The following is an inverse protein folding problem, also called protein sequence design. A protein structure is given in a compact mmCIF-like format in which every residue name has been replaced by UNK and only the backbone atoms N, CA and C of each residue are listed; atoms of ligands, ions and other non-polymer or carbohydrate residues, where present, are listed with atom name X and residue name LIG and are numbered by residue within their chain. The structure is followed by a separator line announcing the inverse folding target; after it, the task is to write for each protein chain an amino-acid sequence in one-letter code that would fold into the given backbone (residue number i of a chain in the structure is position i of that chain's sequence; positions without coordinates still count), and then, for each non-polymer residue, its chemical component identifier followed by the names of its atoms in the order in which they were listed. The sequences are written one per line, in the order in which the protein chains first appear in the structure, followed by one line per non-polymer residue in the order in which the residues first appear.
data_IF_245831936113
#
_entry.id   IF_245831936113
#
_cell.length_a   1.000
_cell.length_b   1.000
_cell.length_c   1.000
_cell.angle_alpha   90.00
_cell.angle_beta   90.00
_cell.angle_gamma   90.00
#
_symmetry.space_group_name_H-M   'P 1'
#
loop_
_entity.id
_entity.type
_entity.pdbx_description
1 polymer ?
#
# COMPACT_ATOMS: atom_id res chain seq x y z
N UNK A 1 -43.23 -39.63 -20.52
CA UNK A 1 -42.57 -38.36 -19.78
C UNK A 1 -41.06 -37.75 -20.09
N UNK A 2 -41.26 -36.99 -20.99
CA UNK A 2 -39.69 -36.47 -21.67
C UNK A 2 -39.51 -35.30 -21.04
N UNK A 3 -38.23 -35.22 -20.95
CA UNK A 3 -36.98 -34.54 -20.19
C UNK A 3 -36.51 -33.83 -20.69
N UNK A 4 -36.44 -32.42 -20.44
CA UNK A 4 -35.72 -31.32 -21.51
C UNK A 4 -34.86 -30.93 -20.76
N UNK A 5 -33.36 -30.87 -20.92
CA UNK A 5 -32.04 -30.46 -20.64
C UNK A 5 -32.21 -28.63 -21.62
N UNK A 6 -31.66 -27.55 -20.78
CA UNK A 6 -31.58 -26.29 -21.51
C UNK A 6 -29.86 -26.22 -20.99
N UNK A 7 -29.05 -25.83 -21.90
CA UNK A 7 -27.64 -25.35 -21.40
C UNK A 7 -27.90 -23.78 -21.91
N UNK A 8 -27.46 -22.72 -20.97
CA UNK A 8 -27.55 -21.38 -20.91
C UNK A 8 -26.04 -21.19 -21.14
N UNK A 9 -25.23 -20.23 -21.87
CA UNK A 9 -24.04 -19.96 -22.46
C UNK A 9 -24.50 -18.53 -21.91
N UNK A 10 -23.37 -17.98 -20.73
CA UNK A 10 -22.96 -16.79 -20.43
C UNK A 10 -22.31 -16.18 -21.38
N UNK A 11 -22.42 -15.31 -21.92
CA UNK A 11 -20.97 -14.12 -22.75
C UNK A 11 -21.19 -13.17 -21.89
N UNK A 12 -19.91 -13.43 -21.00
CA UNK A 12 -19.34 -11.82 -20.06
C UNK A 12 -19.40 -10.64 -21.34
N UNK A 13 -19.44 -9.68 -21.61
CA UNK A 13 -19.50 -8.67 -22.10
C UNK A 13 -18.62 -8.02 -21.60
N UNK A 14 -17.19 -7.15 -21.93
CA UNK A 14 -16.43 -6.58 -21.57
C UNK A 14 -16.91 -5.18 -21.04
N UNK A 15 -16.82 -5.05 -19.84
CA UNK A 15 -17.22 -3.46 -19.41
C UNK A 15 -16.32 -2.60 -19.70
N UNK A 16 -16.14 -1.17 -20.44
CA UNK A 16 -15.34 -0.08 -19.99
C UNK A 16 -15.32 0.67 -18.69
N UNK A 17 -14.09 0.09 -18.22
CA UNK A 17 -14.34 1.74 -16.99
C UNK A 17 -14.23 2.96 -17.60
N UNK A 18 -15.65 3.21 -16.73
CA UNK A 18 -16.10 4.73 -16.55
C UNK A 18 -14.78 6.15 -16.49
N UNK A 19 -14.43 6.82 -17.45
CA UNK A 19 -13.42 7.83 -17.10
C UNK A 19 -14.22 8.95 -17.00
N UNK A 20 -14.78 9.36 -15.75
CA UNK A 20 -15.08 10.74 -15.03
C UNK A 20 -14.51 11.47 -14.20
N UNK A 21 -14.47 12.63 -14.01
CA UNK A 21 -13.93 13.48 -13.10
C UNK A 21 -14.48 13.07 -11.65
N UNK A 22 -15.14 11.65 -11.01
CA UNK A 22 -15.11 11.29 -9.68
C UNK A 22 -13.70 10.28 -9.39
N UNK A 23 -13.66 9.62 -10.64
CA UNK A 23 -12.50 8.90 -10.62
C UNK A 23 -11.20 9.78 -10.83
N UNK A 24 -10.52 10.30 -9.45
CA UNK A 24 -9.26 10.60 -9.72
C UNK A 24 -8.09 9.77 -9.59
N UNK A 25 -7.67 9.55 -10.72
CA UNK A 25 -6.46 8.56 -10.92
C UNK A 25 -5.16 9.14 -11.55
N UNK A 26 -4.71 10.75 -11.23
CA UNK A 26 -3.92 11.73 -11.50
C UNK A 26 -2.99 11.97 -10.15
N UNK A 27 -1.50 11.99 -10.48
CA UNK A 27 -0.78 12.06 -9.65
C UNK A 27 -0.48 13.75 -8.90
N UNK A 28 -1.16 14.75 -9.84
CA UNK A 28 -1.34 15.80 -9.86
C UNK A 28 -2.46 16.33 -8.60
N UNK A 29 -3.25 15.35 -8.09
CA UNK A 29 -4.56 15.52 -7.70
C UNK A 29 -4.42 15.72 -5.81
N UNK A 30 -3.40 15.03 -5.47
CA UNK A 30 -2.83 15.66 -4.25
C UNK A 30 -2.71 17.06 -3.93
N UNK A 31 -3.78 17.94 -3.76
CA UNK A 31 -3.95 19.18 -4.10
C UNK A 31 -3.34 20.10 -3.00
N UNK A 32 -3.60 19.36 -1.74
CA UNK A 32 -3.09 19.78 -0.59
C UNK A 32 -2.20 18.97 0.50
N UNK A 33 -0.84 20.06 0.64
CA UNK A 33 -0.08 19.43 1.88
C UNK A 33 -0.86 19.55 3.56
N UNK A 34 -0.78 17.93 3.77
CA UNK A 34 -1.20 17.93 5.19
C UNK A 34 -0.26 17.23 6.34
N UNK A 35 1.12 17.67 5.65
CA UNK A 35 1.99 16.72 6.39
C UNK A 35 2.09 16.86 8.01
N UNK A 36 1.66 18.52 8.51
CA UNK A 36 1.54 18.46 10.27
C UNK A 36 0.07 18.65 10.84
N UNK A 37 -0.09 17.68 10.04
CA UNK A 37 -1.88 17.22 10.66
C UNK A 37 -2.08 16.79 12.24
N UNK A 38 -1.46 16.21 12.67
CA UNK A 38 -1.62 15.74 13.71
C UNK A 38 -0.89 16.81 14.96
N UNK A 39 -0.02 17.83 14.65
CA UNK A 39 0.97 18.48 15.01
C UNK A 39 -0.55 19.26 16.24
N UNK A 40 -1.95 19.71 15.43
CA UNK A 40 -2.80 20.79 16.36
C UNK A 40 -3.67 19.26 16.83
N UNK A 41 -3.24 18.22 16.85
CA UNK A 41 -3.88 17.16 18.07
C UNK A 41 -3.35 17.75 19.85
N UNK A 42 -4.35 17.23 20.69
CA UNK A 42 -3.66 17.12 21.75
C UNK A 42 -2.84 15.73 21.87
N UNK A 43 -1.63 15.83 22.16
CA UNK A 43 -0.63 14.68 22.23
C UNK A 43 -0.75 13.43 23.05
N UNK A 44 -1.64 13.58 23.77
CA UNK A 44 -2.15 12.72 24.69
C UNK A 44 -3.22 12.12 24.22
N UNK A 45 -3.66 12.22 23.02
CA UNK A 45 -4.93 11.60 22.76
C UNK A 45 -4.70 10.09 22.04
N UNK A 46 -5.07 9.34 22.72
CA UNK A 46 -4.98 8.04 21.49
C UNK A 46 -5.23 7.66 20.96
N UNK A 47 -4.41 6.63 19.94
CA UNK A 47 -4.43 6.66 18.22
C UNK A 47 -6.10 6.03 18.12
N UNK A 48 -6.31 5.02 19.05
CA UNK A 48 -8.04 4.70 18.68
C UNK A 48 -8.91 5.43 19.08
N UNK A 49 -8.29 6.81 18.96
CA UNK A 49 -9.73 7.70 19.10
C UNK A 49 -9.56 8.42 18.13
N UNK A 50 -8.39 8.44 16.86
CA UNK A 50 -8.25 9.21 15.80
C UNK A 50 -9.00 8.50 14.88
N UNK A 51 -9.35 9.45 13.94
CA UNK A 51 -10.29 9.14 12.51
C UNK A 51 -8.37 9.38 11.52
N UNK A 52 -8.00 8.29 11.44
CA UNK A 52 -6.31 7.85 10.55
C UNK A 52 -7.19 7.57 9.55
N UNK A 53 -6.35 8.70 8.02
CA UNK A 53 -6.57 8.21 6.82
C UNK A 53 -5.77 7.20 5.99
N UNK A 54 -6.63 6.04 5.51
CA UNK A 54 -5.03 4.93 5.60
C UNK A 54 -5.07 4.58 3.63
N UNK A 55 -4.40 4.35 3.41
CA UNK A 55 -4.06 3.75 1.78
C UNK A 55 -4.21 2.16 1.48
N UNK A 56 -5.25 1.50 0.98
CA UNK A 56 -4.94 -0.08 1.17
C UNK A 56 -3.69 -0.39 -0.12
N UNK A 57 -2.47 -1.06 0.59
CA UNK A 57 -1.55 -1.32 -0.97
C UNK A 57 -0.81 -0.33 -1.15
N UNK A 58 -0.17 0.28 -0.17
CA UNK A 58 0.15 1.63 -0.23
C UNK A 58 1.59 2.01 -1.67
N UNK A 59 1.88 0.99 -1.79
CA UNK A 59 3.39 0.75 -2.49
C UNK A 59 2.75 0.22 -3.82
N UNK A 60 1.41 -0.02 -3.98
CA UNK A 60 0.90 -0.87 -5.33
C UNK A 60 0.77 0.81 -5.93
N UNK A 61 1.64 1.24 -6.91
CA UNK A 61 1.50 2.52 -7.58
C UNK A 61 1.82 1.66 -9.36
N UNK A 62 2.33 0.48 -9.20
CA UNK A 62 2.57 0.07 -11.11
C UNK A 62 2.03 -1.02 -11.65
N UNK A 63 1.28 -0.98 -12.84
CA UNK A 63 0.39 -1.84 -13.28
C UNK A 63 1.41 -3.41 -13.75
N UNK A 64 0.56 -4.32 -13.81
CA UNK A 64 0.56 -5.84 -14.10
C UNK A 64 0.87 -5.84 -15.48
N UNK A 65 0.63 -7.24 -15.98
CA UNK A 65 0.73 -7.29 -17.67
C UNK A 65 -0.56 -7.57 -17.61
N UNK A 66 -1.90 -7.77 -16.96
CA UNK A 66 -2.97 -7.71 -17.01
C UNK A 66 -3.55 -6.31 -16.45
N UNK A 67 -3.15 -5.16 -16.61
CA UNK A 67 -3.02 -3.39 -16.59
C UNK A 67 -3.59 -3.59 -15.35
N UNK A 68 -4.14 -2.68 -14.71
CA UNK A 68 -3.81 -1.57 -13.68
C UNK A 68 -4.79 -2.73 -12.44
N UNK A 69 -4.90 -3.66 -12.53
CA UNK A 69 -5.82 -4.47 -11.47
C UNK A 69 -4.95 -4.58 -10.31
N UNK A 70 -3.48 -4.35 -10.70
CA UNK A 70 -2.25 -4.39 -9.76
C UNK A 70 -2.02 -2.98 -8.72
N UNK A 71 -2.65 -2.10 -9.75
CA UNK A 71 -2.03 -0.82 -9.41
C UNK A 71 -3.25 -0.50 -8.51
N UNK A 72 -3.44 -0.14 -7.32
CA UNK A 72 -4.48 1.02 -6.12
C UNK A 72 -4.08 2.12 -5.66
N UNK A 73 -2.59 2.76 -5.87
CA UNK A 73 -2.05 3.88 -5.98
C UNK A 73 -1.91 5.12 -6.51
N UNK A 74 -1.90 6.09 -6.92
CA UNK A 74 -1.21 7.03 -7.97
C UNK A 74 0.19 7.69 -7.21
N UNK A 75 -0.18 7.73 -6.00
CA UNK A 75 0.68 8.90 -4.85
C UNK A 75 2.24 7.37 -4.42
N UNK A 76 3.28 7.97 -4.70
CA UNK A 76 4.32 7.53 -4.43
C UNK A 76 4.49 7.16 -2.25
N UNK A 77 5.06 6.85 -1.57
CA UNK A 77 5.16 6.68 -0.33
C UNK A 77 4.72 8.08 0.02
N UNK A 78 6.30 8.92 -0.03
CA UNK A 78 5.97 9.97 0.45
C UNK A 78 5.36 11.17 0.10
N UNK A 79 4.55 10.91 -1.36
CA UNK A 79 3.56 11.96 -1.47
C UNK A 79 2.24 11.19 -0.48
N UNK A 80 2.12 10.45 -0.61
CA UNK A 80 0.65 9.52 0.51
C UNK A 80 1.40 10.28 2.18
N UNK A 81 2.27 9.96 2.38
CA UNK A 81 2.76 10.97 3.91
C UNK A 81 1.79 12.59 3.84
N UNK A 82 2.73 13.27 2.44
CA UNK A 82 2.60 14.99 2.27
C UNK A 82 0.67 15.07 2.32
N UNK A 83 0.07 13.88 1.57
CA UNK A 83 -1.03 14.06 1.62
C UNK A 83 -2.44 13.87 2.80
N UNK A 84 -1.38 13.38 4.16
CA UNK A 84 -2.09 13.29 5.08
C UNK A 84 -2.12 11.59 5.86
N UNK A 85 -1.59 10.87 4.84
CA UNK A 85 -2.04 9.58 4.96
C UNK A 85 -1.20 8.95 6.09
N UNK A 86 -1.58 8.26 7.40
CA UNK A 86 -0.74 8.02 8.58
C UNK A 86 -0.78 6.36 8.77
N UNK A 87 -1.77 5.42 7.96
CA UNK A 87 -2.02 4.17 8.27
C UNK A 87 -2.13 3.43 6.74
N UNK A 88 -0.59 2.58 6.75
CA UNK A 88 -0.36 2.20 5.60
C UNK A 88 -0.27 -0.09 5.50
N UNK A 89 -1.13 -0.26 4.19
CA UNK A 89 -1.01 -1.33 4.40
C UNK A 89 -0.04 -1.96 3.23
N UNK A 90 1.48 -2.72 4.07
CA UNK A 90 2.30 -2.47 3.30
C UNK A 90 2.55 -3.90 3.08
N UNK A 91 2.36 -4.82 1.59
CA UNK A 91 2.27 -5.67 1.41
C UNK A 91 3.46 -6.19 0.98
N UNK A 92 4.25 -7.37 0.96
CA UNK A 92 5.53 -7.71 0.95
C UNK A 92 5.63 -9.25 0.34
N UNK A 93 6.51 -9.66 -0.39
CA UNK A 93 7.35 -10.53 -1.09
C UNK A 93 8.71 -10.91 0.01
N UNK A 94 8.95 -12.09 0.26
CA UNK A 94 10.42 -12.23 0.92
C UNK A 94 11.00 -13.16 -0.19
N UNK A 95 11.78 -12.34 -0.45
CA UNK A 95 13.42 -12.88 -1.82
C UNK A 95 14.54 -12.99 -1.67
N UNK A 96 14.78 -13.78 -1.66
CA UNK A 96 16.24 -13.68 -1.06
C UNK A 96 16.96 -13.06 -0.09
N UNK A 97 16.28 -12.89 1.24
CA UNK A 97 16.51 -11.97 2.64
C UNK A 97 16.11 -10.52 1.99
N UNK A 98 15.55 -10.36 0.86
CA UNK A 98 15.32 -8.76 1.14
C UNK A 98 13.55 -8.92 1.14
N UNK A 99 13.24 -7.48 1.72
CA UNK A 99 11.55 -7.52 1.34
C UNK A 99 11.37 -6.36 0.46
N UNK A 100 10.13 -6.53 -0.70
CA UNK A 100 9.99 -6.05 -1.68
C UNK A 100 8.51 -5.96 -1.87
N UNK A 101 8.03 -5.03 -2.73
CA UNK A 101 6.45 -4.72 -2.33
C UNK A 101 5.96 -5.40 -3.99
N UNK A 102 4.71 -5.80 -3.34
CA UNK A 102 4.24 -6.95 -4.49
C UNK A 102 2.47 -6.40 -4.06
N UNK A 103 1.86 -6.91 -5.29
CA UNK A 103 0.79 -6.77 -5.36
C UNK A 103 0.41 -7.77 -6.68
N UNK A 104 -0.15 -9.11 -5.53
CA UNK A 104 -0.33 -10.44 -6.24
C UNK A 104 0.83 -10.69 -6.61
N UNK A 105 1.13 -11.02 -8.37
CA UNK A 105 2.30 -11.38 -8.86
C UNK A 105 3.14 -10.20 -9.43
N UNK A 106 2.79 -9.30 -8.77
CA UNK A 106 3.75 -8.04 -9.84
C UNK A 106 4.53 -7.21 -9.19
N UNK A 107 5.58 -6.91 -9.05
CA UNK A 107 6.61 -6.13 -8.36
C UNK A 107 6.26 -4.87 -8.43
N UNK A 108 6.77 -4.18 -7.65
CA UNK A 108 5.92 -2.64 -7.47
C UNK A 108 7.57 -2.06 -7.72
N UNK A 109 8.33 -2.35 -8.01
CA UNK A 109 9.78 -1.41 -8.15
C UNK A 109 9.91 -0.87 -6.76
N UNK A 110 9.82 -1.58 -5.49
CA UNK A 110 10.00 -0.55 -4.57
C UNK A 110 10.31 -1.51 -3.48
N UNK A 111 11.25 -1.52 -2.70
CA UNK A 111 11.71 -2.37 -1.06
C UNK A 111 11.25 -1.82 -0.34
N UNK A 112 10.71 -2.81 0.69
CA UNK A 112 10.31 -2.45 2.48
C UNK A 112 11.51 -1.07 2.94
N UNK A 113 13.15 -1.81 2.36
CA UNK A 113 13.58 -0.34 3.25
C UNK A 113 13.78 0.96 2.44
N UNK A 114 13.16 0.95 1.09
CA UNK A 114 12.62 2.79 0.67
C UNK A 114 11.70 3.26 1.15
N UNK A 115 10.65 2.21 1.24
CA UNK A 115 9.06 2.59 2.47
C UNK A 115 9.65 3.13 3.99
N UNK A 116 10.48 2.72 4.36
CA UNK A 116 11.02 2.84 6.17
C UNK A 116 12.17 4.17 5.55
N UNK A 117 12.88 4.47 4.81
CA UNK A 117 13.67 5.36 4.43
C UNK A 117 12.71 6.91 4.31
N UNK A 118 11.66 6.25 3.41
CA UNK A 118 10.63 7.65 3.38
C UNK A 118 9.99 7.99 4.64
N UNK A 119 9.48 6.64 5.63
CA UNK A 119 8.83 7.42 6.45
C UNK A 119 9.67 7.29 7.16
N UNK A 120 10.83 7.49 7.52
CA UNK A 120 12.37 8.07 8.71
C UNK A 120 12.04 9.13 7.93
N UNK A 121 12.45 9.94 7.03
CA UNK A 121 12.52 11.20 6.64
C UNK A 121 11.62 12.18 6.97
N UNK A 122 10.20 11.09 6.48
CA UNK A 122 9.09 12.18 7.05
C UNK A 122 9.19 12.36 8.65
N UNK A 123 9.19 11.67 9.59
CA UNK A 123 9.00 11.58 10.58
C UNK A 123 10.06 12.19 11.38
N UNK A 124 11.18 12.44 10.61
CA UNK A 124 12.43 13.85 10.92
C UNK A 124 12.23 15.03 10.66
N UNK A 125 11.57 15.05 9.84
CA UNK A 125 10.75 16.65 9.05
C UNK A 125 9.72 17.10 10.39
N UNK A 126 9.08 16.11 10.48
CA UNK A 126 7.45 16.15 11.17
C UNK A 126 7.13 15.20 12.44
N UNK A 127 7.99 15.83 13.32
CA UNK A 127 8.59 15.06 14.67
C UNK A 127 6.68 14.90 15.96
N UNK A 128 5.80 15.51 15.27
CA UNK A 128 4.56 15.22 15.94
C UNK A 128 3.78 14.79 15.03
N UNK A 129 3.99 13.62 14.11
CA UNK A 129 3.44 12.89 13.25
C UNK A 129 3.36 11.52 13.88
N UNK A 130 2.92 10.27 13.47
CA UNK A 130 3.08 8.93 13.57
C UNK A 130 2.48 8.23 12.38
N UNK A 131 3.09 7.05 12.40
CA UNK A 131 3.03 6.61 10.75
C UNK A 131 2.15 4.87 11.79
N UNK A 132 1.44 4.53 11.31
CA UNK A 132 0.63 3.14 11.63
C UNK A 132 1.36 2.29 10.38
N UNK A 133 1.80 0.89 10.33
CA UNK A 133 2.13 0.09 9.07
C UNK A 133 1.64 -1.35 9.81
N UNK A 134 0.27 -1.98 8.76
CA UNK A 134 0.54 -3.34 8.05
C UNK A 134 1.21 -3.56 8.02
N UNK A 135 1.78 -4.42 8.35
CA UNK A 135 3.25 -5.77 7.21
C UNK A 135 2.66 -7.03 6.69
N UNK A 136 2.00 -7.37 5.84
CA UNK A 136 1.83 -8.23 5.08
C UNK A 136 2.70 -9.12 4.06
N UNK A 137 2.67 -10.89 4.36
CA UNK A 137 3.30 -11.46 3.26
C UNK A 137 2.06 -11.66 2.58
N UNK A 138 2.53 -11.30 1.07
CA UNK A 138 1.18 -11.49 0.29
C UNK A 138 1.93 -12.70 -1.10
N UNK A 139 3.12 -13.27 -1.09
CA UNK A 139 3.15 -14.30 -2.39
C UNK A 139 4.40 -14.62 -1.12
N UNK A 140 4.47 -15.84 -2.07
CA UNK A 140 5.11 -17.27 -1.74
C UNK A 140 6.59 -16.45 -1.84
N UNK A 141 7.50 -17.02 -0.53
CA UNK A 141 9.16 -16.49 -0.16
C UNK A 141 9.75 -17.69 -0.94
N UNK A 142 10.97 -17.10 -1.89
CA UNK A 142 11.60 -17.64 -2.75
C UNK A 142 13.45 -17.61 -2.44
N UNK A 143 14.45 -18.44 -2.18
CA UNK A 143 15.69 -18.37 -1.58
C UNK A 143 15.86 -17.37 -0.38
N UNK A 144 15.27 -17.61 0.93
CA UNK A 144 15.49 -17.43 2.46
C UNK A 144 16.26 -18.04 3.44
N UNK A 145 16.67 -17.63 3.93
CA UNK A 145 17.73 -18.09 4.86
C UNK A 145 17.07 -18.20 6.09
N UNK A 146 16.30 -17.26 6.14
CA UNK A 146 14.73 -17.20 7.18
C UNK A 146 13.45 -16.74 6.97
N UNK A 147 12.51 -16.77 8.04
CA UNK A 147 11.11 -16.50 7.58
C UNK A 147 10.85 -15.16 7.83
N UNK A 148 9.48 -14.86 7.27
CA UNK A 148 9.44 -13.80 6.84
C UNK A 148 9.04 -12.69 8.13
N UNK A 149 8.74 -13.58 9.29
CA UNK A 149 8.76 -12.89 10.53
C UNK A 149 10.27 -12.05 11.39
N UNK A 150 11.14 -12.78 10.64
CA UNK A 150 12.26 -12.71 10.94
C UNK A 150 13.06 -11.72 10.63
N UNK A 151 13.01 -11.59 9.28
CA UNK A 151 13.41 -10.99 8.46
C UNK A 151 12.44 -9.32 8.43
N UNK A 152 11.61 -9.29 8.47
CA UNK A 152 10.00 -8.21 9.09
C UNK A 152 11.29 -7.54 10.60
N UNK A 153 11.66 -8.19 11.25
CA UNK A 153 12.43 -7.88 12.94
C UNK A 153 13.68 -7.62 12.80
N UNK A 154 14.34 -8.01 11.57
CA UNK A 154 15.85 -7.40 11.55
C UNK A 154 15.62 -5.92 10.61
N UNK A 155 14.70 -5.75 9.92
CA UNK A 155 14.09 -4.57 9.40
C UNK A 155 13.92 -3.25 10.53
N UNK A 156 13.18 -3.95 11.66
CA UNK A 156 12.66 -2.91 12.76
C UNK A 156 13.98 -2.80 13.04
N UNK A 157 14.94 -3.68 13.38
CA UNK A 157 16.32 -3.44 14.18
C UNK A 157 17.17 -2.38 13.46
N UNK A 158 17.05 -2.31 12.10
CA UNK A 158 17.71 -1.38 11.44
C UNK A 158 17.64 -0.30 11.12
N UNK A 159 15.88 0.23 11.71
CA UNK A 159 15.60 1.57 11.27
C UNK A 159 14.99 1.76 12.56
N UNK A 160 15.37 2.29 14.11
CA UNK A 160 15.60 2.22 14.86
C UNK A 160 14.55 4.45 14.91
N UNK A 161 13.16 3.42 14.54
CA UNK A 161 11.98 4.99 14.51
C UNK A 161 11.59 4.73 15.71
#
# INVERSE_FOLDING_TARGET
MQIKFYIIFFISMKISAHDDGAYSHSQNDARRNHAESMEKLDQNIRLNKLNIPRTHNSGAIYDGFSGDIANTQTLTIEQQLSAGIRFMDIRLRDMGNGLFIYQDLVYQNLSFSDVLSSASVFLDDNPSETIEMRVQEKHTPSNNTQGFKATVKSYTESYPI
#
